data_IF_211321688243
#
_entry.id   IF_211321688243
#
_cell.length_a   1.000
_cell.length_b   1.000
_cell.length_c   1.000
_cell.angle_alpha   90.00
_cell.angle_beta   90.00
_cell.angle_gamma   90.00
#
_symmetry.space_group_name_H-M   'P 1'
#
loop_
_entity.id
_entity.type
_entity.pdbx_description
1 polymer ?
#
# COMPACT_ATOMS: atom_id res chain seq x y z
N UNK A 1 11.18 -4.55 11.09
CA UNK A 1 12.40 -3.44 10.50
C UNK A 1 13.61 -3.92 11.12
N UNK A 2 14.72 -4.15 10.03
CA UNK A 2 15.98 -4.33 10.46
C UNK A 2 16.76 -2.93 11.11
N UNK A 3 16.16 -1.75 10.93
CA UNK A 3 16.69 -0.57 11.51
C UNK A 3 17.06 -0.94 13.20
N UNK A 4 15.48 -0.82 13.33
CA UNK A 4 15.10 -1.44 14.54
C UNK A 4 15.64 -2.53 15.39
N UNK A 5 15.50 -3.64 14.68
CA UNK A 5 16.76 -4.93 14.91
C UNK A 5 18.20 -4.27 15.21
N UNK A 6 18.81 -3.88 14.76
CA UNK A 6 19.78 -3.42 15.09
C UNK A 6 20.03 -2.24 16.19
N UNK A 7 19.21 -1.94 16.52
CA UNK A 7 18.51 -0.64 17.79
C UNK A 7 19.04 -1.75 19.26
N UNK A 8 19.88 -1.91 19.94
CA UNK A 8 20.04 -2.84 21.26
C UNK A 8 18.87 -2.05 21.84
N UNK A 9 18.88 -0.82 22.52
CA UNK A 9 17.83 -0.61 23.48
C UNK A 9 16.33 -1.17 23.53
N UNK A 10 15.96 -0.48 21.72
CA UNK A 10 14.84 -0.98 21.72
C UNK A 10 14.43 -2.27 21.48
N UNK A 11 15.23 -2.81 20.30
CA UNK A 11 14.55 -4.38 20.02
C UNK A 11 14.50 -5.36 21.40
N UNK A 12 15.31 -5.29 22.14
CA UNK A 12 14.99 -6.59 23.31
C UNK A 12 13.45 -5.93 24.02
N UNK A 13 12.92 -5.13 24.42
CA UNK A 13 12.00 -4.14 24.92
C UNK A 13 11.12 -5.05 24.02
N UNK A 14 10.77 -4.68 22.45
CA UNK A 14 10.11 -4.81 21.59
C UNK A 14 9.60 -6.29 21.57
N UNK A 15 11.23 -7.11 21.27
CA UNK A 15 10.42 -8.80 20.87
C UNK A 15 10.64 -9.38 22.44
N UNK A 16 10.57 -8.92 23.67
CA UNK A 16 10.06 -9.76 25.07
C UNK A 16 8.51 -9.14 24.80
N UNK A 17 8.07 -7.86 24.55
CA UNK A 17 6.72 -7.46 24.45
C UNK A 17 6.09 -8.40 23.79
N UNK A 18 6.26 -8.81 22.87
CA UNK A 18 5.89 -9.66 21.58
C UNK A 18 5.85 -10.55 22.28
N UNK A 19 6.83 -11.62 22.58
CA UNK A 19 6.35 -12.72 22.96
C UNK A 19 5.50 -12.83 24.08
N UNK A 20 5.53 -12.22 25.37
CA UNK A 20 4.83 -11.92 26.43
C UNK A 20 3.42 -12.64 25.79
N UNK A 21 2.83 -10.92 24.82
CA UNK A 21 1.63 -11.42 24.22
C UNK A 21 1.45 -12.28 23.64
N UNK A 22 2.25 -13.25 22.89
CA UNK A 22 1.84 -14.62 22.43
C UNK A 22 1.69 -15.62 23.43
N UNK A 23 2.49 -15.45 24.26
CA UNK A 23 2.25 -16.92 25.13
C UNK A 23 1.08 -16.56 25.62
N UNK A 24 0.81 -15.28 26.36
CA UNK A 24 -0.65 -14.57 26.87
C UNK A 24 -1.79 -15.11 26.31
N UNK A 25 -1.99 -15.21 24.72
CA UNK A 25 -2.39 -15.77 23.62
C UNK A 25 -2.46 -17.27 23.12
N UNK A 26 -1.57 -17.69 24.03
CA UNK A 26 -1.47 -19.40 23.62
C UNK A 26 -1.01 -19.74 21.95
N UNK A 27 -0.51 -18.82 21.31
CA UNK A 27 -0.36 -18.70 20.11
C UNK A 27 1.45 -19.51 19.66
N UNK A 28 2.11 -19.51 21.15
CA UNK A 28 3.53 -20.24 21.29
C UNK A 28 3.35 -20.57 22.62
N UNK A 29 4.09 -21.63 23.17
CA UNK A 29 4.39 -22.16 24.37
C UNK A 29 5.70 -21.36 25.28
N UNK A 30 5.26 -20.84 26.60
CA UNK A 30 6.70 -20.11 27.54
C UNK A 30 8.10 -20.53 26.99
N UNK A 31 8.34 -22.14 26.32
CA UNK A 31 9.33 -22.52 26.45
C UNK A 31 9.63 -22.24 24.66
N UNK A 32 9.07 -22.24 24.21
CA UNK A 32 9.38 -21.48 22.12
C UNK A 32 9.43 -20.29 22.82
N UNK A 33 8.71 -19.39 23.43
CA UNK A 33 8.95 -18.06 23.63
C UNK A 33 10.70 -17.76 23.95
N UNK A 34 10.99 -18.42 25.50
CA UNK A 34 12.30 -18.40 25.82
C UNK A 34 13.31 -19.19 25.28
N UNK A 35 13.48 -19.79 23.93
CA UNK A 35 13.77 -20.12 23.01
C UNK A 35 14.48 -19.08 21.72
N UNK A 36 13.14 -18.87 21.41
CA UNK A 36 12.87 -17.80 20.86
C UNK A 36 13.79 -16.64 20.83
N UNK A 37 13.66 -15.82 21.81
CA UNK A 37 14.13 -14.99 22.80
C UNK A 37 15.84 -15.16 22.48
N UNK A 38 16.29 -16.48 23.14
CA UNK A 38 17.83 -16.51 23.64
C UNK A 38 18.34 -16.78 21.76
N UNK A 39 17.18 -17.08 20.97
CA UNK A 39 18.06 -17.16 19.23
C UNK A 39 18.18 -16.06 18.75
N UNK A 40 16.93 -14.98 19.15
CA UNK A 40 17.09 -13.39 18.47
C UNK A 40 18.40 -12.18 19.23
N UNK A 41 18.59 -12.93 20.50
CA UNK A 41 19.93 -12.38 21.00
C UNK A 41 21.04 -12.62 20.44
N UNK A 42 20.96 -13.51 20.15
CA UNK A 42 22.26 -14.60 19.40
C UNK A 42 22.55 -13.68 18.25
N UNK A 43 21.34 -14.18 17.17
CA UNK A 43 20.93 -13.47 15.90
C UNK A 43 21.48 -12.30 15.64
N UNK A 44 21.22 -11.05 16.60
CA UNK A 44 21.77 -9.73 16.68
C UNK A 44 23.12 -9.16 17.49
N UNK A 45 23.42 -10.18 18.34
CA UNK A 45 24.75 -10.05 18.53
C UNK A 45 25.77 -10.28 17.78
N UNK A 46 25.61 -10.87 16.48
CA UNK A 46 26.44 -11.44 15.99
C UNK A 46 27.17 -10.04 14.62
N UNK A 47 28.28 -9.69 14.42
CA UNK A 47 28.72 -8.57 13.40
C UNK A 47 28.17 -8.37 12.43
N UNK A 48 28.38 -9.74 11.66
CA UNK A 48 28.02 -10.28 10.16
C UNK A 48 26.40 -10.19 9.74
N UNK A 49 25.63 -10.26 11.04
CA UNK A 49 24.17 -10.15 10.64
C UNK A 49 23.67 -8.73 10.64
N UNK A 50 24.53 -7.73 11.53
CA UNK A 50 24.45 -6.03 11.77
C UNK A 50 24.56 -5.79 10.00
N UNK A 51 25.81 -5.98 9.77
CA UNK A 51 25.92 -5.74 8.58
C UNK A 51 24.53 -6.43 7.51
N UNK A 52 24.62 -7.54 7.43
CA UNK A 52 23.22 -7.79 6.30
C UNK A 52 22.45 -6.96 6.87
N UNK A 53 21.88 -7.03 7.44
CA UNK A 53 20.28 -5.79 8.25
C UNK A 53 20.97 -4.50 8.34
N UNK A 54 21.98 -3.96 7.09
CA UNK A 54 22.17 -2.77 7.12
C UNK A 54 22.15 -2.22 5.86
N UNK A 55 22.18 -3.64 4.64
CA UNK A 55 22.43 -3.71 3.32
C UNK A 55 20.80 -3.72 3.09
N UNK A 56 20.04 -3.33 3.95
CA UNK A 56 18.10 -3.80 3.71
C UNK A 56 17.59 -2.42 3.24
N UNK A 57 17.33 -2.12 2.16
CA UNK A 57 16.30 -1.41 1.46
C UNK A 57 15.25 -1.08 1.50
N UNK A 58 14.09 -0.53 2.15
CA UNK A 58 12.99 -0.53 2.44
C UNK A 58 12.08 -0.20 0.71
N UNK A 59 12.53 0.46 -0.32
CA UNK A 59 11.85 0.60 -1.17
C UNK A 59 12.55 -0.24 -2.14
N UNK A 60 13.12 -1.06 -2.24
CA UNK A 60 13.73 -2.08 -3.36
C UNK A 60 13.94 -3.27 -2.63
N UNK A 61 13.85 -3.76 -1.52
CA UNK A 61 13.85 -4.82 -0.77
C UNK A 61 12.47 -5.39 -0.12
N UNK A 62 12.08 -6.31 -0.47
CA UNK A 62 10.74 -7.30 0.63
C UNK A 62 11.26 -7.30 1.98
N UNK A 63 10.86 -7.08 2.60
CA UNK A 63 11.43 -7.77 4.06
C UNK A 63 11.08 -9.26 4.18
N UNK A 64 10.25 -10.20 3.96
CA UNK A 64 9.66 -11.03 4.11
C UNK A 64 11.07 -12.03 3.65
N UNK A 65 11.31 -11.74 2.46
CA UNK A 65 12.60 -12.41 1.54
C UNK A 65 13.80 -12.05 1.85
N UNK A 66 13.67 -11.07 2.70
CA UNK A 66 15.53 -10.50 3.16
C UNK A 66 15.36 -11.56 4.31
N UNK A 67 14.32 -11.36 5.38
CA UNK A 67 14.75 -11.82 6.35
C UNK A 67 15.00 -13.52 6.67
N UNK A 68 13.97 -14.26 5.50
CA UNK A 68 14.35 -15.37 5.21
C UNK A 68 15.51 -15.73 4.41
N UNK A 69 16.12 -15.28 3.62
CA UNK A 69 17.58 -15.52 3.06
C UNK A 69 18.61 -15.05 4.01
N UNK A 70 18.33 -14.12 5.45
CA UNK A 70 19.20 -13.70 6.26
C UNK A 70 19.25 -15.20 7.35
N UNK A 71 17.87 -15.66 7.77
CA UNK A 71 17.85 -17.06 8.72
C UNK A 71 18.51 -18.06 8.36
N UNK A 72 18.27 -18.25 6.72
CA UNK A 72 19.17 -19.42 6.07
C UNK A 72 20.73 -19.25 6.17
N UNK A 73 20.17 -18.40 6.16
CA UNK A 73 22.50 -18.23 6.00
C UNK A 73 22.94 -18.12 7.38
N UNK A 74 22.31 -17.61 8.15
CA UNK A 74 22.33 -17.62 10.02
C UNK A 74 22.46 -18.52 10.51
N UNK A 75 21.85 -19.85 9.76
CA UNK A 75 20.83 -20.83 10.84
C UNK A 75 19.96 -20.77 12.53
N UNK A 76 19.46 -19.60 11.76
CA UNK A 76 18.63 -19.13 13.37
C UNK A 76 17.99 -20.63 13.33
N UNK A 77 17.25 -20.20 14.68
CA UNK A 77 16.44 -21.56 15.13
C UNK A 77 15.04 -21.30 14.28
N UNK A 78 14.30 -22.33 14.58
CA UNK A 78 12.58 -23.13 14.05
C UNK A 78 11.97 -21.71 14.86
N UNK A 79 12.40 -21.81 16.26
CA UNK A 79 11.10 -20.95 17.33
C UNK A 79 11.44 -19.75 16.89
N UNK A 80 12.53 -19.07 16.25
CA UNK A 80 12.45 -17.80 15.82
C UNK A 80 11.72 -17.39 14.21
N UNK A 81 12.20 -18.22 14.19
CA UNK A 81 11.37 -18.23 12.46
C UNK A 81 9.54 -18.45 12.71
N UNK A 82 9.42 -19.10 13.52
CA UNK A 82 7.85 -19.31 13.70
C UNK A 82 7.70 -17.84 14.40
N UNK A 83 7.96 -17.57 15.63
CA UNK A 83 7.62 -16.31 16.23
C UNK A 83 7.55 -14.79 14.84
N UNK A 84 8.89 -14.84 14.03
CA UNK A 84 9.15 -14.16 13.11
C UNK A 84 7.83 -14.05 11.93
N UNK A 85 7.47 -15.51 11.82
CA UNK A 85 6.28 -15.46 10.89
C UNK A 85 5.05 -14.96 11.30
N UNK A 86 4.45 -15.29 12.66
CA UNK A 86 3.19 -15.06 13.25
C UNK A 86 3.51 -13.14 13.11
N UNK A 87 4.84 -12.76 13.82
CA UNK A 87 5.00 -11.12 13.76
C UNK A 87 4.17 -10.96 12.47
N UNK A 88 5.32 -11.31 11.30
CA UNK A 88 4.86 -10.65 9.62
C UNK A 88 3.58 -10.94 9.31
N UNK A 89 2.08 -12.03 9.77
CA UNK A 89 1.79 -12.46 9.41
C UNK A 89 0.53 -11.46 9.96
N UNK A 90 0.64 -11.51 11.58
CA UNK A 90 -0.33 -10.59 12.29
C UNK A 90 0.03 -8.85 11.94
N UNK A 91 0.53 -8.59 11.45
CA UNK A 91 0.69 -7.05 10.71
C UNK A 91 -0.26 -6.92 9.90
N UNK A 92 -1.56 -6.65 10.19
CA UNK A 92 -2.46 -6.19 9.87
C UNK A 92 -1.93 -4.72 8.73
N UNK A 93 -1.36 -4.12 8.44
CA UNK A 93 -0.84 -2.86 7.85
C UNK A 93 -1.23 -3.53 6.41
N UNK A 94 -0.49 -4.34 5.92
CA UNK A 94 -0.29 -5.63 4.67
C UNK A 94 -1.66 -6.38 4.10
N UNK A 95 -2.35 -6.17 4.64
CA UNK A 95 -3.34 -7.28 3.86
C UNK A 95 -4.39 -6.36 3.48
N UNK A 96 -4.18 -6.42 2.23
CA UNK A 96 -5.06 -5.36 1.49
C UNK A 96 -6.56 -5.60 1.33
N UNK A 97 -6.74 -7.24 1.79
CA UNK A 97 -7.78 -7.86 2.22
C UNK A 97 -8.53 -6.92 3.60
N UNK A 98 -7.39 -7.32 4.63
CA UNK A 98 -8.11 -6.99 6.09
C UNK A 98 -8.78 -5.66 6.09
N UNK A 99 -8.39 -4.37 4.89
CA UNK A 99 -8.79 -3.01 5.17
C UNK A 99 -10.23 -2.92 4.13
N UNK A 100 -10.99 -4.46 4.16
CA UNK A 100 -12.25 -4.98 3.66
C UNK A 100 -13.02 -5.49 4.61
N UNK A 101 -12.28 -5.69 5.52
CA UNK A 101 -13.16 -6.38 7.01
C UNK A 101 -13.49 -5.54 7.97
N UNK A 102 -12.45 -5.08 8.28
CA UNK A 102 -12.31 -3.90 9.37
C UNK A 102 -12.97 -2.64 8.84
N UNK A 103 -13.88 -1.90 9.50
CA UNK A 103 -14.84 -0.50 8.88
C UNK A 103 -14.25 0.05 9.68
N UNK A 104 -12.87 0.92 9.35
CA UNK A 104 -11.93 1.85 10.14
C UNK A 104 -12.94 3.29 9.42
N UNK A 105 -13.74 4.15 9.84
CA UNK A 105 -14.77 5.24 9.79
C UNK A 105 -13.48 6.34 8.90
N UNK A 106 -12.62 6.09 9.02
CA UNK A 106 -11.18 7.00 7.82
C UNK A 106 -11.00 6.69 7.06
N UNK A 107 -10.98 4.92 6.41
CA UNK A 107 -10.87 4.41 5.74
C UNK A 107 -12.34 3.89 4.28
N UNK A 108 -13.25 4.66 4.57
CA UNK A 108 -14.72 4.85 4.20
C UNK A 108 -14.76 5.87 2.92
N UNK A 109 -14.10 7.04 3.33
CA UNK A 109 -14.16 8.47 2.63
C UNK A 109 -13.11 8.45 2.14
N UNK A 110 -11.87 8.24 2.07
CA UNK A 110 -10.96 8.79 1.05
C UNK A 110 -10.49 7.95 0.08
N UNK A 111 -10.42 6.75 0.37
CA UNK A 111 -10.12 5.78 -0.88
C UNK A 111 -11.06 5.02 -1.89
N UNK A 112 -12.08 5.57 -1.70
CA UNK A 112 -13.43 4.63 -2.32
C UNK A 112 -14.06 5.63 -3.51
N UNK A 113 -13.39 5.04 -5.27
CA UNK A 113 -14.22 6.13 -5.36
C UNK A 113 -15.93 5.81 -5.56
N UNK A 114 -16.65 7.64 -5.83
CA UNK A 114 -18.38 6.96 -5.60
C UNK A 114 -18.73 6.27 -6.34
N UNK A 115 -18.61 6.23 -7.67
CA UNK A 115 -19.24 5.16 -8.13
C UNK A 115 -19.02 3.40 -7.78
N UNK A 116 -17.36 3.41 -6.98
CA UNK A 116 -17.62 2.04 -5.75
C UNK A 116 -18.42 2.00 -5.21
N UNK A 117 -18.43 3.15 -4.63
CA UNK A 117 -19.54 3.40 -3.63
C UNK A 117 -21.00 2.94 -3.72
N UNK A 118 -21.97 3.70 -5.13
CA UNK A 118 -22.79 3.33 -5.78
C UNK A 118 -23.29 2.01 -5.87
N UNK A 119 -21.69 1.22 -7.00
CA UNK A 119 -22.18 -0.11 -6.85
C UNK A 119 -22.55 -1.26 -6.20
N UNK A 120 -21.64 -0.91 -4.87
CA UNK A 120 -21.77 -1.45 -3.36
C UNK A 120 -23.50 -1.33 -2.97
N UNK A 121 -23.97 -0.27 -3.27
CA UNK A 121 -25.06 -0.06 -2.51
C UNK A 121 -26.00 -0.64 -3.45
N UNK A 122 -25.64 -0.66 -4.69
CA UNK A 122 -26.88 -1.88 -5.92
C UNK A 122 -26.73 -3.10 -5.69
N UNK A 123 -25.79 -3.46 -5.16
CA UNK A 123 -25.60 -4.96 -5.33
C UNK A 123 -26.42 -5.01 -3.24
N UNK A 124 -26.27 -4.10 -2.87
CA UNK A 124 -26.97 -4.89 -1.15
C UNK A 124 -28.21 -4.60 -1.29
N UNK A 125 -28.58 -3.50 -1.95
CA UNK A 125 -30.39 -3.29 -2.41
C UNK A 125 -31.01 -3.99 -3.46
N UNK A 126 -30.12 -5.03 -3.96
CA UNK A 126 -31.28 -6.01 -4.60
C UNK A 126 -30.82 -7.22 -3.92
N UNK A 127 -30.27 -8.01 -3.30
CA UNK A 127 -29.70 -8.63 -2.62
C UNK A 127 -30.65 -8.52 -1.30
N UNK A 128 -30.71 -7.41 -0.57
CA UNK A 128 -32.14 -7.27 0.22
C UNK A 128 -33.38 -7.52 -0.03
N UNK A 129 -33.50 -6.61 -1.36
CA UNK A 129 -34.82 -6.94 -1.89
C UNK A 129 -35.32 -8.25 -2.44
N UNK A 130 -34.05 -9.37 -2.74
CA UNK A 130 -34.37 -10.89 -2.71
C UNK A 130 -34.97 -11.46 -1.74
N UNK A 131 -34.92 -10.71 -0.55
CA UNK A 131 -34.77 -11.79 1.10
C UNK A 131 -34.05 -11.95 1.59
N UNK A 132 -32.14 -11.49 0.84
CA UNK A 132 -31.26 -12.04 1.44
C UNK A 132 -30.07 -12.85 0.77
N UNK A 133 -29.18 -13.14 1.32
CA UNK A 133 -28.25 -14.33 0.51
C UNK A 133 -28.67 -15.34 0.43
N UNK A 134 -29.84 -16.04 1.43
CA UNK A 134 -30.22 -17.57 0.90
C UNK A 134 -31.35 -17.78 0.08
N UNK A 135 -31.84 -16.58 -0.69
CA UNK A 135 -32.64 -16.71 -1.69
C UNK A 135 -32.40 -16.49 -2.94
N UNK A 136 -30.60 -16.17 -2.76
CA UNK A 136 -30.18 -15.52 -3.97
C UNK A 136 -29.87 -16.75 -4.64
N UNK A 137 -30.29 -16.95 -5.88
CA UNK A 137 -30.52 -18.29 -7.04
C UNK A 137 -29.37 -17.74 -8.26
N UNK A 138 -28.24 -18.59 -8.14
CA UNK A 138 -26.96 -18.41 -8.77
C UNK A 138 -27.33 -18.64 -10.33
N UNK A 139 -27.39 -17.58 -11.11
CA UNK A 139 -27.75 -17.57 -12.69
C UNK A 139 -26.31 -18.19 -13.29
N UNK A 140 -26.79 -18.56 -14.54
CA UNK A 140 -25.81 -18.86 -15.47
C UNK A 140 -24.93 -17.84 -16.01
N UNK A 141 -25.54 -16.42 -15.89
CA UNK A 141 -25.16 -15.09 -16.08
C UNK A 141 -24.02 -14.46 -15.40
N UNK A 142 -24.30 -14.64 -14.04
CA UNK A 142 -23.64 -14.56 -12.63
C UNK A 142 -22.53 -15.44 -13.05
N UNK A 143 -22.38 -16.19 -13.66
CA UNK A 143 -20.99 -17.15 -13.77
C UNK A 143 -20.46 -16.54 -14.80
N UNK A 144 -20.63 -16.16 -15.40
CA UNK A 144 -20.26 -15.82 -16.75
C UNK A 144 -19.50 -14.68 -16.37
N UNK A 145 -20.51 -13.59 -15.96
CA UNK A 145 -19.86 -12.30 -15.35
C UNK A 145 -18.94 -12.37 -14.82
N UNK A 146 -18.91 -12.78 -13.65
CA UNK A 146 -17.49 -13.67 -12.92
C UNK A 146 -16.21 -14.13 -13.72
N UNK A 147 -16.58 -14.77 -14.66
CA UNK A 147 -15.77 -15.32 -15.06
C UNK A 147 -14.85 -14.73 -16.00
N UNK A 148 -15.63 -13.65 -16.79
CA UNK A 148 -15.62 -12.71 -17.62
C UNK A 148 -14.55 -10.89 -16.66
N UNK A 149 -15.07 -11.27 -15.46
CA UNK A 149 -14.37 -10.06 -14.50
C UNK A 149 -13.30 -9.24 -14.90
N UNK A 150 -11.94 -10.15 -14.88
CA UNK A 150 -10.84 -9.99 -15.13
C UNK A 150 -10.35 -9.51 -16.09
N UNK A 151 -11.05 -10.10 -17.53
CA UNK A 151 -11.11 -9.58 -18.60
C UNK A 151 -11.39 -8.10 -18.72
N UNK A 152 -13.07 -7.56 -18.29
CA UNK A 152 -13.64 -6.84 -18.11
C UNK A 152 -12.79 -5.72 -17.55
N UNK A 153 -12.79 -5.69 -16.65
CA UNK A 153 -10.79 -5.05 -15.80
C UNK A 153 -9.94 -4.78 -16.06
N UNK A 154 -9.26 -5.16 -16.84
CA UNK A 154 -8.11 -4.80 -17.77
C UNK A 154 -8.58 -4.05 -19.03
N UNK A 155 -9.38 -4.12 -19.65
CA UNK A 155 -9.97 -3.46 -20.99
C UNK A 155 -10.50 -2.30 -20.06
N UNK A 156 -11.26 -2.07 -19.55
CA UNK A 156 -11.55 -0.61 -18.65
C UNK A 156 -10.42 0.13 -17.90
N UNK A 157 -9.39 -0.59 -17.62
CA UNK A 157 -7.75 0.05 -16.86
C UNK A 157 -7.05 0.05 -18.09
N UNK A 158 -7.73 -0.52 -19.30
CA UNK A 158 -6.61 0.33 -20.76
C UNK A 158 -7.38 1.21 -21.43
N UNK A 159 -8.49 1.13 -21.33
CA UNK A 159 -9.45 2.59 -21.40
C UNK A 159 -9.14 3.87 -20.60
N UNK A 160 -9.29 3.71 -19.41
CA UNK A 160 -8.56 4.82 -18.58
C UNK A 160 -7.51 5.27 -18.80
N UNK A 161 -6.17 4.50 -18.92
CA UNK A 161 -5.25 4.84 -19.44
C UNK A 161 -5.19 6.05 -20.46
N UNK A 162 -5.89 5.83 -21.67
CA UNK A 162 -6.03 6.07 -22.69
C UNK A 162 -6.71 7.52 -22.86
N UNK A 163 -7.43 7.48 -21.80
CA UNK A 163 -8.45 8.62 -21.77
C UNK A 163 -7.41 9.61 -20.89
N UNK A 164 -6.58 9.25 -19.68
CA UNK A 164 -5.98 10.12 -18.90
C UNK A 164 -4.98 10.34 -19.75
N UNK A 165 -4.23 9.77 -20.84
CA UNK A 165 -3.11 10.50 -21.48
C UNK A 165 -3.89 11.29 -22.73
N UNK A 166 -5.12 10.99 -23.29
CA UNK A 166 -5.57 12.13 -24.18
C UNK A 166 -5.88 13.77 -23.42
N UNK A 167 -6.38 13.57 -22.28
CA UNK A 167 -6.63 14.57 -21.40
C UNK A 167 -5.26 15.27 -20.94
N UNK A 168 -4.11 14.36 -20.46
CA UNK A 168 -2.68 15.21 -20.34
C UNK A 168 -2.10 16.29 -21.68
N UNK A 169 -2.38 15.34 -23.10
CA UNK A 169 -2.29 16.00 -23.87
C UNK A 169 -2.72 17.24 -24.52
N UNK A 170 -4.30 17.04 -23.75
CA UNK A 170 -5.03 18.45 -24.31
C UNK A 170 -4.59 19.82 -23.20
N UNK A 171 -3.97 19.06 -21.66
CA UNK A 171 -3.48 20.32 -20.59
C UNK A 171 -2.22 21.00 -21.10
N UNK A 172 -1.42 20.12 -21.80
CA UNK A 172 0.05 20.59 -22.71
C UNK A 172 -0.47 21.52 -23.53
N UNK A 173 -1.37 21.30 -24.62
CA UNK A 173 -1.15 22.11 -25.09
C UNK A 173 -2.04 22.97 -25.30
N UNK A 174 -2.84 22.92 -24.08
CA UNK A 174 -3.89 24.50 -23.45
C UNK A 174 -2.76 25.15 -22.56
N UNK A 175 -1.94 25.02 -22.15
CA UNK A 175 -0.48 25.89 -21.36
C UNK A 175 0.53 25.92 -22.40
N UNK A 176 0.66 25.69 -23.66
CA UNK A 176 1.50 26.00 -24.23
C UNK A 176 0.74 27.39 -24.90
N UNK A 177 -0.49 27.58 -25.42
CA UNK A 177 -1.40 28.21 -26.06
C UNK A 177 -1.32 29.43 -24.94
N UNK A 178 -1.66 29.15 -23.40
CA UNK A 178 -1.37 30.25 -22.61
C UNK A 178 -0.29 30.77 -22.34
N UNK A 179 0.35 30.26 -22.34
CA UNK A 179 1.96 30.88 -22.56
C UNK A 179 2.19 32.00 -23.48
N UNK A 180 1.63 31.32 -25.19
CA UNK A 180 1.56 32.46 -26.12
C UNK A 180 0.94 33.47 -26.16
N UNK A 181 -0.01 33.52 -25.75
CA UNK A 181 -0.92 34.85 -25.12
C UNK A 181 -0.22 35.85 -24.52
N UNK A 182 0.02 35.20 -23.19
CA UNK A 182 0.86 35.90 -21.95
C UNK A 182 1.99 36.67 -22.53
N UNK A 183 2.91 36.10 -23.78
CA UNK A 183 4.18 36.40 -24.41
C UNK A 183 3.58 37.68 -25.19
N UNK A 184 2.27 37.49 -26.01
CA UNK A 184 1.80 38.35 -26.64
C UNK A 184 1.48 39.73 -26.21
N UNK A 185 0.47 39.31 -24.98
CA UNK A 185 -0.22 40.18 -24.18
C UNK A 185 1.06 41.54 -23.96
N UNK A 186 2.28 40.69 -23.28
CA UNK A 186 3.54 41.73 -22.16
C UNK A 186 3.80 42.40 -23.71
N UNK A 187 4.35 41.82 -24.67
CA UNK A 187 4.82 43.10 -26.14
C UNK A 187 4.28 43.68 -26.52
N UNK A 188 2.59 43.39 -26.49
CA UNK A 188 1.36 44.86 -26.83
C UNK A 188 1.34 45.60 -25.86
N UNK A 189 1.59 45.33 -24.31
CA UNK A 189 1.72 46.26 -23.27
C UNK A 189 3.05 47.73 -23.04
N UNK A 190 4.30 46.72 -23.38
CA UNK A 190 5.83 47.53 -23.70
C UNK A 190 5.63 48.40 -25.09
N UNK A 191 4.57 47.99 -25.72
CA UNK A 191 4.69 48.87 -27.31
C UNK A 191 3.85 50.08 -26.60
N UNK A 192 2.74 49.67 -25.99
CA UNK A 192 1.99 50.64 -25.92
C UNK A 192 2.44 51.64 -24.66
N UNK A 193 3.16 51.32 -23.93
CA UNK A 193 4.11 52.26 -22.84
C UNK A 193 5.14 53.13 -23.51
N UNK A 194 6.04 52.82 -24.56
CA UNK A 194 6.94 53.29 -25.58
C UNK A 194 6.65 54.26 -26.30
N UNK A 195 5.08 53.81 -26.91
CA UNK A 195 4.10 54.73 -27.86
C UNK A 195 3.50 56.18 -27.13
N UNK A 196 3.27 55.87 -25.56
CA UNK A 196 2.72 56.76 -24.66
C UNK A 196 4.16 57.64 -24.20
N UNK A 197 4.84 57.10 -23.84
CA UNK A 197 6.75 57.92 -23.94
C UNK A 197 6.99 58.75 -24.87
N UNK A 198 6.61 58.34 -26.13
CA UNK A 198 6.66 59.14 -27.07
C UNK A 198 6.09 60.17 -27.87
N UNK A 199 5.14 60.23 -27.15
CA UNK A 199 4.02 61.20 -27.11
C UNK A 199 3.78 62.12 -26.19
N UNK A 200 4.71 62.09 -25.05
CA UNK A 200 4.83 63.26 -23.99
C UNK A 200 6.48 64.03 -24.34
N UNK A 201 7.34 63.75 -25.56
CA UNK A 201 7.99 64.52 -25.64
C UNK A 201 7.97 65.61 -27.07
#
# INVERSE_FOLDING_TARGET
NPATMMNSAINSYRVNSALEVLVAKQQISSIEADSAKQSYLHFVANDEVRKCLATFDEKEDRLDVFLNHAYKRFNVSKELVKFTEIVLVMFHGNAAVERSFSINKNCLVENLQENSLVSQRAVYDAVSNMGGLASLVITKRLIHAVKNASQMRKEALKRKKEEDEKVEEKKTSLSEEIKQIESKKRQILQAAQEQALELEK
#
